data_IF_206462597858
#
_entry.id   IF_206462597858
#
_cell.length_a   1.000
_cell.length_b   1.000
_cell.length_c   1.000
_cell.angle_alpha   90.00
_cell.angle_beta   90.00
_cell.angle_gamma   90.00
#
_symmetry.space_group_name_H-M   'P 1'
#
loop_
_entity.id
_entity.type
_entity.pdbx_description
1 polymer ?
#
# COMPACT_ATOMS: atom_id res chain seq x y z
N UNK A 1 -17.01 -11.93 2.16
CA UNK A 1 -16.12 -11.37 1.44
C UNK A 1 -16.47 -10.51 0.27
N UNK A 2 -16.83 -8.92 0.30
CA UNK A 2 -17.16 -8.33 -0.69
C UNK A 2 -16.17 -8.51 -1.72
N UNK A 3 -16.24 -8.65 -2.76
CA UNK A 3 -15.46 -9.17 -4.45
C UNK A 3 -14.98 -7.26 -4.62
N UNK A 4 -13.87 -7.08 -4.12
CA UNK A 4 -13.61 -5.65 -4.99
C UNK A 4 -12.36 -6.02 -5.37
N UNK A 5 -12.57 -6.07 -7.33
CA UNK A 5 -11.51 -6.22 -7.95
C UNK A 5 -10.14 -5.49 -7.54
N UNK A 6 -9.25 -5.47 -8.76
CA UNK A 6 -7.80 -4.78 -8.51
C UNK A 6 -8.54 -2.67 -8.20
N UNK A 7 -9.48 -2.44 -8.65
CA UNK A 7 -10.21 -1.43 -8.59
C UNK A 7 -10.49 -0.97 -6.85
N UNK A 8 -9.70 -1.20 -6.59
CA UNK A 8 -9.95 -0.64 -4.69
C UNK A 8 -9.69 0.99 -4.91
N UNK A 9 -10.77 1.41 -4.97
CA UNK A 9 -10.80 3.07 -4.73
C UNK A 9 -10.84 3.42 -3.73
N UNK A 10 -11.18 4.54 -3.00
CA UNK A 10 -11.20 5.35 -1.86
C UNK A 10 -12.53 5.27 -1.74
N UNK A 11 -12.49 4.52 -0.18
CA UNK A 11 -11.87 4.88 1.06
C UNK A 11 -11.01 3.52 1.14
N UNK A 12 -11.05 2.54 0.30
CA UNK A 12 -10.76 1.19 0.38
C UNK A 12 -8.43 1.17 -0.30
N UNK A 13 -8.43 1.60 -1.34
CA UNK A 13 -7.17 2.27 -1.26
C UNK A 13 -6.53 3.52 -2.08
N UNK A 14 -5.51 3.85 -2.22
CA UNK A 14 -5.20 5.18 -2.95
C UNK A 14 -3.78 5.24 -2.93
N UNK A 15 -3.64 5.87 -4.51
CA UNK A 15 -2.70 5.70 -5.07
C UNK A 15 -1.69 6.82 -4.75
N UNK A 16 -0.68 6.76 -4.40
CA UNK A 16 0.33 7.24 -3.97
C UNK A 16 1.96 7.78 -4.67
N UNK A 17 1.38 7.50 -6.21
CA UNK A 17 2.33 7.50 -6.96
C UNK A 17 3.08 6.55 -7.77
N UNK A 18 3.67 6.26 -8.92
CA UNK A 18 4.82 5.81 -9.42
C UNK A 18 4.83 4.41 -9.06
N UNK A 19 3.36 3.87 -9.63
CA UNK A 19 3.32 2.08 -8.94
C UNK A 19 3.11 1.68 -7.62
N UNK A 20 3.22 3.13 -6.59
CA UNK A 20 3.04 2.70 -4.71
C UNK A 20 1.66 2.81 -4.81
N UNK A 21 0.82 2.05 -4.17
CA UNK A 21 -0.66 1.95 -3.24
C UNK A 21 -0.54 1.99 -1.94
N UNK A 22 -1.59 2.74 -1.37
CA UNK A 22 -2.25 2.39 0.20
C UNK A 22 -3.63 1.83 0.40
N UNK A 23 -3.08 0.85 0.82
CA UNK A 23 -4.72 -0.15 1.62
C UNK A 23 -4.95 0.21 2.47
N UNK A 24 -6.48 0.34 2.67
CA UNK A 24 -7.33 0.98 4.25
C UNK A 24 -8.01 0.14 4.86
N UNK A 25 -7.40 -0.50 5.17
CA UNK A 25 -8.25 -1.64 5.70
C UNK A 25 -9.14 -1.25 7.23
N UNK A 26 -10.39 -1.35 7.33
CA UNK A 26 -11.48 -0.69 8.50
C UNK A 26 -11.63 -2.06 9.00
N UNK A 27 -11.28 -3.12 10.55
CA UNK A 27 -11.97 -3.77 10.88
C UNK A 27 -12.09 -3.58 12.67
N UNK A 28 -12.37 -4.61 13.25
CA UNK A 28 -12.74 -4.51 14.64
C UNK A 28 -12.23 -3.74 15.57
N UNK A 29 -10.52 -4.44 15.18
CA UNK A 29 -9.43 -4.15 15.95
C UNK A 29 -9.06 -2.48 15.20
N UNK A 30 -9.62 -1.71 15.12
CA UNK A 30 -9.03 -0.62 14.16
C UNK A 30 -9.19 -0.10 12.68
N UNK A 31 -8.38 0.48 12.38
CA UNK A 31 -7.77 1.08 10.76
C UNK A 31 -6.28 0.73 10.59
N UNK A 32 -6.25 -0.15 9.57
CA UNK A 32 -4.75 -0.20 9.19
C UNK A 32 -4.48 0.66 8.11
N UNK A 33 -3.14 0.67 7.83
CA UNK A 33 -2.39 0.93 6.36
C UNK A 33 -1.87 0.49 6.10
N UNK A 34 -1.31 -0.48 4.74
CA UNK A 34 -0.38 -0.85 3.80
C UNK A 34 0.07 -0.27 2.75
N UNK A 35 1.53 -0.30 2.62
CA UNK A 35 1.59 0.02 1.28
C UNK A 35 2.47 -0.82 0.18
N UNK A 36 1.96 -1.03 -0.90
CA UNK A 36 2.15 -2.10 -1.88
C UNK A 36 2.36 -1.22 -3.25
N UNK A 37 2.77 -2.18 -3.93
CA UNK A 37 3.16 -2.20 -5.15
C UNK A 37 3.11 -3.51 -6.03
N UNK A 38 2.55 -3.43 -7.39
CA UNK A 38 2.48 -4.68 -8.11
C UNK A 38 3.33 -4.79 -8.99
N UNK A 39 4.14 -5.83 -9.52
CA UNK A 39 5.11 -6.03 -10.22
C UNK A 39 4.45 -7.02 -11.43
N UNK A 40 5.75 -6.54 -12.82
CA UNK A 40 5.16 -7.19 -13.94
C UNK A 40 4.51 -8.72 -13.77
N UNK A 41 3.50 -9.38 -14.18
CA UNK A 41 3.14 -11.09 -13.76
C UNK A 41 2.21 -11.03 -12.56
N UNK A 42 1.32 -9.92 -12.43
CA UNK A 42 0.20 -9.92 -11.66
C UNK A 42 0.53 -10.45 -9.96
N UNK A 43 2.22 -10.05 -9.55
CA UNK A 43 2.67 -10.27 -7.86
C UNK A 43 2.12 -8.99 -7.41
N UNK A 44 1.74 -8.90 -6.40
CA UNK A 44 1.61 -8.16 -5.14
C UNK A 44 2.55 -8.16 -4.17
N UNK A 45 3.52 -7.05 -4.22
CA UNK A 45 4.26 -6.92 -3.16
C UNK A 45 3.66 -6.00 -1.82
N UNK A 46 3.87 -6.83 -0.83
CA UNK A 46 3.46 -5.56 0.57
C UNK A 46 5.02 -5.45 0.92
N UNK A 47 4.97 -3.91 0.40
CA UNK A 47 6.17 -3.03 1.16
C UNK A 47 6.21 -2.89 2.98
N UNK A 48 4.86 -2.64 3.31
CA UNK A 48 5.02 -1.49 5.19
C UNK A 48 3.66 -1.77 5.99
N UNK A 49 3.14 -2.47 6.61
CA UNK A 49 1.89 -2.31 7.39
C UNK A 49 2.30 -1.69 8.53
N UNK A 50 1.41 -0.31 8.50
CA UNK A 50 1.23 0.61 10.12
C UNK A 50 -0.34 0.14 10.65
N UNK A 51 -0.19 0.06 12.13
CA UNK A 51 -1.18 0.45 13.16
C UNK A 51 -1.31 1.60 13.14
N UNK A 52 -2.29 2.40 12.98
CA UNK A 52 -2.50 3.66 12.56
C UNK A 52 -2.64 4.15 14.06
N UNK A 53 -1.64 5.01 14.27
CA UNK A 53 -1.75 5.58 15.27
C UNK A 53 -1.68 7.42 14.84
N UNK A 54 -1.47 7.50 13.51
CA UNK A 54 -1.83 9.26 12.98
C UNK A 54 -2.33 9.22 12.00
N UNK A 55 -3.22 9.63 11.57
CA UNK A 55 -4.11 10.16 10.06
C UNK A 55 -3.22 10.00 8.70
N UNK A 56 -1.85 10.26 8.70
CA UNK A 56 -1.35 10.97 7.30
C UNK A 56 0.21 10.06 7.53
N UNK A 57 0.15 9.18 6.50
CA UNK A 57 1.24 8.55 6.04
C UNK A 57 2.59 9.66 6.12
N UNK A 58 3.68 9.63 7.53
CA UNK A 58 5.02 10.26 7.24
C UNK A 58 5.35 10.40 5.63
N UNK A 59 6.16 11.63 5.15
CA UNK A 59 7.19 11.62 4.32
C UNK A 59 8.41 10.80 4.27
N UNK A 60 9.11 10.49 5.20
CA UNK A 60 10.01 9.59 5.73
C UNK A 60 9.47 8.00 5.02
N UNK A 61 8.69 7.64 5.41
CA UNK A 61 8.06 6.59 5.38
C UNK A 61 7.77 6.31 3.49
N UNK A 62 6.87 7.17 3.10
CA UNK A 62 6.84 7.61 1.89
C UNK A 62 8.31 7.12 0.95
N UNK A 63 9.11 7.95 1.51
CA UNK A 63 10.18 7.76 1.03
C UNK A 63 11.15 6.31 1.04
N UNK A 64 10.69 5.46 2.24
CA UNK A 64 11.43 4.29 2.47
C UNK A 64 10.20 3.12 1.50
N UNK A 65 8.86 3.02 1.39
CA UNK A 65 8.53 2.79 0.33
C UNK A 65 8.97 2.73 -0.92
N UNK A 66 9.09 4.12 -1.46
CA UNK A 66 9.63 4.24 -2.65
C UNK A 66 10.82 3.76 -3.20
N UNK A 67 11.96 3.78 -2.44
CA UNK A 67 13.22 2.96 -2.23
C UNK A 67 12.86 1.90 -1.96
N UNK A 68 12.09 1.10 -1.58
CA UNK A 68 11.96 -0.65 -1.33
C UNK A 68 11.06 -1.05 -2.54
N UNK A 69 10.35 -0.21 -2.98
CA UNK A 69 9.80 -0.35 -4.50
C UNK A 69 10.55 -0.49 -5.34
N UNK A 70 11.82 0.69 -5.79
CA UNK A 70 12.78 0.54 -6.64
C UNK A 70 13.78 -0.79 -6.09
N UNK A 71 13.50 -1.03 -5.33
CA UNK A 71 14.63 -2.25 -5.30
C UNK A 71 14.29 -3.39 -5.92
N UNK A 72 12.47 -3.68 -4.97
CA UNK A 72 11.77 -4.99 -5.63
C UNK A 72 11.30 -4.71 -7.25
N UNK A 73 11.52 -3.64 -8.01
CA UNK A 73 10.93 -3.67 -9.34
C UNK A 73 12.71 -3.73 -9.78
N UNK A 74 14.00 -4.03 -9.45
CA UNK A 74 14.85 -4.28 -10.22
C UNK A 74 15.55 -5.78 -9.89
N UNK A 75 15.15 -5.96 -8.84
CA UNK A 75 15.46 -7.59 -8.47
C UNK A 75 14.36 -8.66 -8.52
N UNK A 76 13.09 -8.55 -9.52
CA UNK A 76 12.93 -9.24 -9.89
C UNK A 76 11.74 -8.91 -11.04
#
# INVERSE_FOLDING_TARGET
MKNHGPNLYIPYSRALGEGLFELRPHGKEGIGRVSYCTQAGRRIVILHTLVKKTQRTPKSELRVAFSSMKEVKRNG
#
